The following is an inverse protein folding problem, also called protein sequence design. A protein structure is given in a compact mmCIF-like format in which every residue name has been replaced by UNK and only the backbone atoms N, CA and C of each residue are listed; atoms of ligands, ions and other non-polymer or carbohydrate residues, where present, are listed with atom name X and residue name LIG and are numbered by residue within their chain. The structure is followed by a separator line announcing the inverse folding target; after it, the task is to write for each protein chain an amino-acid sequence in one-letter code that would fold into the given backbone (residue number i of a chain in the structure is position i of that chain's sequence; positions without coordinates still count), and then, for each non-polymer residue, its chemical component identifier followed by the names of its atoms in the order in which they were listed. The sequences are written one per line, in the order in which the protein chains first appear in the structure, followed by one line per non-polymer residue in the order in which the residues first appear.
data_IF_022637627111
#
_entry.id   IF_022637627111
#
_cell.length_a   1.000
_cell.length_b   1.000
_cell.length_c   1.000
_cell.angle_alpha   90.00
_cell.angle_beta   90.00
_cell.angle_gamma   90.00
#
_symmetry.space_group_name_H-M   'P 1'
#
loop_
_entity.id
_entity.type
_entity.pdbx_description
1 polymer ?
#
# COMPACT_ATOMS: atom_id res chain seq x y z
N UNK A 1 20.42 14.64 3.63
CA UNK A 1 19.83 15.97 3.83
C UNK A 1 18.29 16.37 2.97
N UNK A 2 16.99 17.60 3.54
CA UNK A 2 16.23 17.54 3.13
C UNK A 2 15.34 16.44 3.58
N UNK A 3 15.15 16.17 5.08
CA UNK A 3 13.38 16.02 5.63
C UNK A 3 12.78 16.93 5.22
N UNK A 4 12.15 17.57 4.00
CA UNK A 4 10.75 18.51 4.03
C UNK A 4 9.79 17.68 4.86
N UNK A 5 9.57 18.33 5.84
CA UNK A 5 8.42 18.41 6.39
C UNK A 5 7.10 18.74 5.67
N UNK A 6 6.49 18.27 4.92
CA UNK A 6 5.36 19.15 4.42
C UNK A 6 4.59 19.59 5.79
N UNK A 7 4.14 20.83 5.76
CA UNK A 7 3.44 21.36 6.59
C UNK A 7 1.73 21.18 6.37
N UNK A 8 1.14 20.42 7.16
CA UNK A 8 -0.45 20.81 7.38
C UNK A 8 -1.07 21.32 8.34
N UNK A 9 -2.05 21.81 7.83
CA UNK A 9 -2.92 23.47 8.25
C UNK A 9 -4.07 22.35 9.00
N UNK A 10 -4.17 22.51 10.08
CA UNK A 10 -5.70 21.88 10.82
C UNK A 10 -6.64 23.06 10.72
N UNK A 11 -7.75 22.73 10.20
CA UNK A 11 -8.92 23.62 9.72
C UNK A 11 -9.95 22.97 10.41
N UNK A 12 -10.53 23.09 11.63
CA UNK A 12 -12.14 22.86 12.31
C UNK A 12 -12.71 24.05 11.96
N UNK A 13 -13.88 23.49 11.47
CA UNK A 13 -14.97 24.44 11.36
C UNK A 13 -16.03 24.08 12.20
N UNK A 14 -15.82 23.58 13.25
CA UNK A 14 -16.98 23.70 14.87
C UNK A 14 -17.01 23.86 16.03
N UNK A 15 -17.51 24.53 16.70
CA UNK A 15 -17.31 24.86 17.56
C UNK A 15 -17.55 24.08 19.52
N UNK A 16 -17.39 23.17 18.72
CA UNK A 16 -17.70 21.92 19.87
C UNK A 16 -17.16 20.77 19.72
N UNK A 17 -16.53 19.92 20.32
CA UNK A 17 -15.61 18.49 20.17
C UNK A 17 -15.80 18.19 18.28
N UNK A 18 -14.89 18.76 17.64
CA UNK A 18 -15.03 18.03 16.17
C UNK A 18 -15.48 16.86 15.72
N UNK A 19 -16.33 16.60 14.76
CA UNK A 19 -16.60 15.28 14.60
C UNK A 19 -15.64 15.02 13.52
N UNK A 20 -14.63 16.22 12.92
CA UNK A 20 -13.88 15.74 11.99
C UNK A 20 -12.64 16.66 11.98
N UNK A 21 -11.47 16.34 11.82
CA UNK A 21 -10.06 16.95 11.54
C UNK A 21 -9.84 17.03 10.10
N UNK A 22 -9.77 18.32 9.79
CA UNK A 22 -9.05 18.55 7.67
C UNK A 22 -8.26 18.97 8.34
N UNK A 23 -6.61 18.26 7.23
CA UNK A 23 -5.70 18.42 7.42
C UNK A 23 -5.20 19.20 5.57
N UNK A 24 -4.86 20.34 5.81
CA UNK A 24 -4.83 20.56 4.24
C UNK A 24 -3.42 21.02 4.32
N UNK A 25 -2.73 19.66 3.49
CA UNK A 25 -0.89 20.09 2.80
C UNK A 25 -0.84 21.40 2.48
N UNK A 26 0.47 22.62 2.87
CA UNK A 26 0.75 23.32 2.66
C UNK A 26 1.20 23.31 1.40
N UNK A 27 1.91 22.34 0.41
CA UNK A 27 2.14 22.47 -0.67
C UNK A 27 2.41 20.57 -1.21
N UNK A 28 1.79 20.41 -2.40
CA UNK A 28 1.44 19.43 -3.20
C UNK A 28 1.35 17.81 -2.51
N UNK A 29 0.59 17.53 -1.70
CA UNK A 29 -0.11 16.48 -1.64
C UNK A 29 -0.99 16.44 -2.21
N UNK A 30 -1.06 15.72 -4.17
CA UNK A 30 -1.56 16.38 -5.14
C UNK A 30 -2.85 15.72 -5.14
N UNK A 31 -2.97 14.60 -5.09
CA UNK A 31 -3.94 13.60 -4.56
C UNK A 31 -3.51 12.73 -3.39
N UNK A 32 -4.46 12.55 -2.59
CA UNK A 32 -4.82 10.97 -1.30
C UNK A 32 -5.17 9.92 -2.46
N UNK A 33 -4.80 8.67 -2.47
CA UNK A 33 -5.12 8.03 -3.08
C UNK A 33 -5.15 6.45 -2.49
N UNK A 34 -4.68 6.31 -1.20
CA UNK A 34 -4.93 5.14 -0.56
C UNK A 34 -4.83 5.90 1.44
N UNK A 35 -5.33 5.04 2.13
CA UNK A 35 -5.52 5.54 3.42
C UNK A 35 -5.07 3.85 4.62
N UNK A 36 -3.96 3.65 4.88
CA UNK A 36 -4.24 2.47 5.82
C UNK A 36 -3.52 2.73 7.49
N UNK A 37 -4.19 2.61 8.41
CA UNK A 37 -3.65 2.98 9.96
C UNK A 37 -3.36 1.87 10.67
N UNK A 38 -2.28 1.65 11.41
CA UNK A 38 -1.58 0.58 11.93
C UNK A 38 -2.05 0.33 13.62
N UNK A 39 -1.39 -0.53 13.91
CA UNK A 39 -2.09 -0.65 15.55
C UNK A 39 -1.97 0.04 16.17
N UNK A 40 -0.71 0.88 16.55
CA UNK A 40 -0.06 1.69 17.12
C UNK A 40 -1.47 3.54 16.67
N UNK A 41 -2.07 3.37 15.91
CA UNK A 41 -2.94 4.55 15.53
C UNK A 41 -2.49 5.25 14.46
N UNK A 42 -1.27 5.03 13.96
CA UNK A 42 -0.11 6.12 12.91
C UNK A 42 -1.18 5.50 11.70
N UNK A 43 -1.33 6.77 11.17
CA UNK A 43 -1.81 7.09 9.72
C UNK A 43 -1.48 6.86 8.23
N UNK A 44 -1.00 6.04 7.46
CA UNK A 44 -0.33 6.32 6.35
C UNK A 44 -1.22 6.36 5.34
N UNK A 45 -0.26 7.54 4.51
CA UNK A 45 -1.36 8.10 3.22
C UNK A 45 -0.38 7.60 2.23
N UNK A 46 -0.70 6.93 1.01
CA UNK A 46 -0.44 6.67 0.01
C UNK A 46 -0.90 8.31 -0.95
N UNK A 47 -0.02 8.99 -2.12
CA UNK A 47 -0.29 9.67 -2.42
C UNK A 47 0.27 9.77 -3.91
N UNK A 48 -0.33 10.29 -5.04
CA UNK A 48 0.48 10.66 -6.01
C UNK A 48 2.17 11.13 -6.41
N UNK A 49 2.56 11.14 -5.28
CA UNK A 49 4.02 12.06 -4.95
C UNK A 49 4.71 11.76 -3.81
N UNK A 50 4.28 9.97 -3.39
CA UNK A 50 4.83 9.16 -2.39
C UNK A 50 3.86 9.17 -1.02
N UNK A 51 4.98 8.07 -0.09
CA UNK A 51 4.03 7.34 1.15
C UNK A 51 4.25 8.36 2.28
N UNK A 52 3.33 8.83 3.00
CA UNK A 52 3.69 9.61 3.77
C UNK A 52 3.00 8.61 5.36
N UNK A 53 3.18 9.15 6.52
CA UNK A 53 3.11 8.77 7.75
C UNK A 53 2.73 9.89 8.27
N UNK A 54 1.68 9.81 9.18
CA UNK A 54 1.11 10.94 9.93
C UNK A 54 0.77 10.21 11.54
N UNK A 55 1.86 10.55 12.38
CA UNK A 55 1.79 10.59 14.18
C UNK A 55 2.19 11.55 14.99
N UNK A 56 1.65 11.89 15.70
CA UNK A 56 1.62 12.93 16.81
C UNK A 56 1.20 14.32 15.94
N UNK A 57 0.11 14.07 15.71
CA UNK A 57 0.01 15.38 14.31
C UNK A 57 0.68 15.81 13.80
N UNK A 58 1.63 15.17 13.44
CA UNK A 58 2.56 15.64 12.22
C UNK A 58 2.41 14.88 10.56
N UNK A 59 2.90 14.84 9.80
CA UNK A 59 3.30 14.28 8.93
C UNK A 59 4.63 13.96 8.32
N UNK A 60 5.22 13.14 7.90
CA UNK A 60 6.11 12.85 7.73
C UNK A 60 6.36 11.74 6.52
N UNK A 61 7.51 12.56 5.15
CA UNK A 61 7.72 11.72 4.71
C UNK A 61 8.28 10.11 4.38
N UNK A 62 8.27 9.11 3.75
CA UNK A 62 8.93 8.08 4.09
C UNK A 62 9.45 7.91 2.62
N UNK A 63 10.58 8.01 2.94
CA UNK A 63 11.68 7.54 1.38
C UNK A 63 11.08 6.43 1.22
N UNK A 64 10.91 6.19 0.14
CA UNK A 64 10.77 4.65 -0.67
C UNK A 64 12.16 4.68 -1.59
N UNK A 65 13.47 4.06 -2.10
CA UNK A 65 14.12 4.16 -2.98
C UNK A 65 13.10 3.42 -3.93
N UNK A 66 12.44 3.89 -4.61
CA UNK A 66 11.38 3.35 -5.97
C UNK A 66 13.06 3.40 -6.97
N UNK A 67 12.96 2.39 -8.26
CA UNK A 67 13.55 1.84 -8.82
C UNK A 67 13.13 1.50 -10.53
N UNK A 68 11.45 2.24 -10.77
CA UNK A 68 10.65 1.89 -11.49
C UNK A 68 11.12 3.05 -12.43
N UNK A 69 11.37 2.16 -13.92
CA UNK A 69 11.64 3.24 -14.88
C UNK A 69 10.89 4.06 -15.04
N UNK A 70 9.94 4.65 -14.52
CA UNK A 70 8.91 5.10 -14.85
C UNK A 70 8.93 6.62 -13.72
N UNK A 71 9.82 6.11 -12.76
CA UNK A 71 10.35 7.31 -11.73
C UNK A 71 9.12 7.91 -11.28
N UNK A 72 7.92 7.36 -11.11
CA UNK A 72 6.51 7.12 -10.33
C UNK A 72 6.93 7.14 -9.46
N UNK A 73 5.97 8.14 -8.39
CA UNK A 73 5.78 7.77 -6.48
C UNK A 73 4.71 7.80 -6.26
N UNK A 74 3.79 7.56 -7.38
CA UNK A 74 2.00 6.72 -6.86
C UNK A 74 1.52 5.57 -6.50
N UNK A 75 1.48 6.11 -5.29
CA UNK A 75 1.15 4.91 -4.21
C UNK A 75 -0.41 4.14 -4.88
N UNK A 76 -0.29 3.08 -5.28
CA UNK A 76 -1.32 2.20 -5.99
C UNK A 76 -2.14 1.45 -5.23
N UNK A 77 -1.38 1.02 -3.71
CA UNK A 77 -1.93 -0.14 -3.12
C UNK A 77 -1.01 0.20 -1.97
N UNK A 78 -1.95 -0.01 -0.84
CA UNK A 78 -1.39 0.47 1.04
C UNK A 78 -1.88 -0.64 1.57
N UNK A 79 -1.42 -1.62 2.35
CA UNK A 79 -1.50 -2.62 3.49
C UNK A 79 -0.88 -2.45 4.72
N UNK A 80 -1.52 -2.44 5.40
CA UNK A 80 -0.95 -2.93 6.94
C UNK A 80 -1.14 -4.67 7.74
N UNK A 81 -0.03 -4.99 7.66
CA UNK A 81 0.26 -6.39 8.12
C UNK A 81 -0.53 -6.31 9.37
N UNK A 82 -0.39 -7.59 10.16
CA UNK A 82 -0.78 -7.79 11.05
C UNK A 82 0.31 -7.64 12.62
N UNK A 83 1.28 -7.45 11.60
CA UNK A 83 2.79 -7.85 12.35
C UNK A 83 2.84 -5.85 12.43
N UNK A 84 2.90 -5.14 11.83
CA UNK A 84 2.40 -3.85 11.73
C UNK A 84 3.15 -3.60 10.68
N UNK A 85 3.74 -4.03 9.66
CA UNK A 85 4.35 -4.03 8.61
C UNK A 85 3.85 -3.70 7.56
N UNK A 86 4.04 -2.78 6.61
CA UNK A 86 3.25 -1.78 6.15
C UNK A 86 4.00 -1.96 4.51
N UNK A 87 3.03 -2.78 3.95
CA UNK A 87 2.86 -3.21 2.30
C UNK A 87 2.09 -2.24 1.41
N UNK A 88 3.17 -1.57 -0.04
CA UNK A 88 2.32 -0.94 -1.03
C UNK A 88 2.98 -1.53 -2.15
N UNK A 89 2.20 -0.70 -2.98
CA UNK A 89 2.75 -0.73 -4.56
C UNK A 89 3.59 0.30 -5.25
N UNK A 90 4.06 1.28 -5.50
CA UNK A 90 4.63 2.34 -6.07
C UNK A 90 4.91 1.73 -7.84
N UNK A 91 4.17 2.28 -8.77
CA UNK A 91 4.31 1.55 -10.11
C UNK A 91 4.54 0.10 -9.83
N UNK A 92 5.82 0.02 -10.48
CA UNK A 92 6.60 -2.31 -10.32
C UNK A 92 7.37 -2.14 -9.75
N UNK A 93 7.28 -1.42 -8.35
CA UNK A 93 7.98 -1.88 -7.20
C UNK A 93 7.05 -1.82 -6.48
N UNK A 94 6.94 -3.50 -5.23
CA UNK A 94 6.42 -3.66 -3.78
C UNK A 94 7.90 -3.30 -2.94
N UNK A 95 7.14 -2.81 -2.06
CA UNK A 95 7.47 -1.92 -0.95
C UNK A 95 6.97 -2.73 0.62
N UNK A 96 8.02 -2.85 1.43
CA UNK A 96 7.78 -3.18 2.72
C UNK A 96 8.53 -2.26 3.78
N UNK A 97 7.64 -1.73 4.36
CA UNK A 97 7.96 -0.91 6.04
C UNK A 97 8.16 -1.13 6.78
N UNK A 98 8.83 -2.21 7.95
CA UNK A 98 9.11 -2.46 9.23
C UNK A 98 10.08 -2.12 10.09
N UNK A 99 10.11 -2.04 11.47
CA UNK A 99 10.71 -1.46 12.07
C UNK A 99 11.51 -0.12 12.08
N UNK A 100 11.19 0.32 11.27
CA UNK A 100 11.81 2.11 10.34
C UNK A 100 12.28 1.18 9.46
N UNK A 101 13.06 0.10 8.79
CA UNK A 101 13.37 -0.03 7.56
C UNK A 101 12.65 0.28 6.59
N UNK A 102 12.79 0.82 5.46
CA UNK A 102 11.95 0.29 4.20
C UNK A 102 13.13 -0.23 2.91
N UNK A 103 12.61 -1.71 2.58
CA UNK A 103 13.14 -2.38 1.38
C UNK A 103 12.04 -2.68 0.18
N UNK A 104 12.33 -2.66 -0.45
CA UNK A 104 11.57 -2.78 -2.41
C UNK A 104 12.08 -3.92 -3.10
N UNK A 105 11.36 -4.60 -3.86
CA UNK A 105 11.59 -5.67 -4.50
C UNK A 105 11.32 -4.54 -5.67
N UNK A 106 12.34 -4.51 -6.85
CA UNK A 106 11.99 -3.54 -7.97
C UNK A 106 11.97 -4.37 -9.00
N UNK A 107 10.92 -3.48 -10.26
CA UNK A 107 11.10 -4.20 -11.33
C UNK A 107 10.38 -5.53 -11.45
N UNK A 108 9.06 -5.79 -11.01
CA UNK A 108 8.11 -6.83 -10.75
C UNK A 108 7.59 -6.95 -12.12
N UNK A 109 8.20 -7.42 -13.62
CA UNK A 109 7.41 -7.32 -14.63
C UNK A 109 5.99 -6.87 -15.11
N UNK A 110 5.94 -5.89 -15.39
CA UNK A 110 4.41 -4.68 -15.64
C UNK A 110 3.56 -5.32 -14.27
N UNK A 111 3.78 -5.07 -13.31
CA UNK A 111 3.10 -5.82 -12.40
C UNK A 111 2.64 -4.12 -11.57
N UNK A 112 1.31 -3.96 -11.69
CA UNK A 112 0.76 -3.10 -10.87
C UNK A 112 -0.13 -3.92 -9.33
N UNK A 113 0.49 -3.56 -8.34
CA UNK A 113 -0.17 -4.07 -7.25
C UNK A 113 -1.34 -3.30 -6.89
N UNK A 114 -2.70 -4.29 -6.89
CA UNK A 114 -4.29 -3.30 -6.57
C UNK A 114 -4.88 -3.95 -5.19
N UNK A 115 -4.59 -5.15 -5.03
CA UNK A 115 -5.44 -4.71 -3.60
C UNK A 115 -4.39 -5.80 -2.87
N UNK A 116 -4.23 -6.00 -1.38
CA UNK A 116 -3.84 -6.80 -0.53
C UNK A 116 -4.48 -7.46 0.36
N UNK A 117 -4.37 -8.09 0.88
CA UNK A 117 -5.35 -8.81 2.01
C UNK A 117 -4.08 -10.18 2.35
N UNK A 118 -4.63 -9.97 3.84
CA UNK A 118 -4.02 -11.04 4.80
C UNK A 118 -4.50 -12.21 5.18
N UNK A 119 -4.17 -13.66 5.04
CA UNK A 119 -5.33 -14.71 5.43
C UNK A 119 -5.20 -14.83 6.45
N UNK A 120 -6.25 -16.09 7.46
CA UNK A 120 -5.97 -16.27 8.78
C UNK A 120 -4.85 -16.87 9.11
N UNK A 121 -3.96 -17.35 8.52
CA UNK A 121 -2.85 -18.25 8.57
C UNK A 121 -1.54 -17.11 8.26
N UNK A 122 -1.86 -15.75 8.26
CA UNK A 122 -0.95 -14.58 8.11
C UNK A 122 -0.21 -14.57 6.41
N UNK A 123 -0.28 -15.39 5.61
CA UNK A 123 -0.10 -15.47 4.48
C UNK A 123 -0.54 -13.90 3.52
N UNK A 124 0.21 -13.57 3.01
CA UNK A 124 -0.25 -12.00 2.11
C UNK A 124 -0.67 -12.42 0.77
N UNK A 125 -1.78 -11.92 0.02
CA UNK A 125 -2.22 -12.12 -1.13
C UNK A 125 -2.52 -10.60 -1.56
N UNK A 126 -1.66 -10.74 -3.02
CA UNK A 126 -2.10 -9.47 -3.97
C UNK A 126 -2.39 -9.88 -4.96
N UNK A 127 -3.38 -8.65 -5.30
CA UNK A 127 -4.23 -8.43 -6.55
C UNK A 127 -3.23 -7.87 -7.26
N UNK A 128 -3.00 -8.42 -8.64
CA UNK A 128 -2.35 -7.21 -9.64
C UNK A 128 -3.10 -6.87 -11.34
N UNK A 129 -2.89 -5.94 -11.80
CA UNK A 129 -3.52 -5.42 -12.99
C UNK A 129 -3.13 -6.49 -14.01
N UNK A 130 -1.83 -7.19 -13.97
CA UNK A 130 -1.30 -7.76 -15.50
C UNK A 130 -1.16 -9.70 -14.49
N UNK A 131 -1.23 -9.64 -13.48
CA UNK A 131 -0.12 -11.09 -13.33
C UNK A 131 -1.63 -11.83 -12.36
N UNK A 132 -2.79 -11.56 -12.46
CA UNK A 132 -3.28 -12.14 -11.66
C UNK A 132 -3.35 -12.42 -9.85
N UNK A 133 -3.50 -13.00 -9.42
CA UNK A 133 -3.07 -13.03 -7.73
C UNK A 133 -1.44 -13.71 -7.58
N UNK A 134 -0.95 -12.70 -6.36
CA UNK A 134 -0.03 -13.25 -5.90
C UNK A 134 0.11 -13.48 -5.03
N UNK A 135 0.98 -14.83 -4.40
CA UNK A 135 1.62 -14.68 -2.49
C UNK A 135 2.68 -14.13 -2.59
N UNK A 136 2.76 -13.43 -1.57
CA UNK A 136 4.30 -12.75 -0.98
C UNK A 136 4.42 -12.42 0.51
N UNK A 137 5.63 -12.66 0.91
CA UNK A 137 6.12 -12.95 2.10
C UNK A 137 7.26 -11.91 2.17
N UNK A 138 7.60 -11.69 3.34
CA UNK A 138 9.02 -11.37 3.23
C UNK A 138 10.44 -12.15 3.51
N UNK A 139 11.40 -12.02 3.32
CA UNK A 139 12.44 -12.67 3.33
C UNK A 139 12.93 -12.63 4.86
N UNK A 140 14.15 -12.93 5.13
CA UNK A 140 14.97 -13.20 6.72
C UNK A 140 15.41 -11.57 6.76
N UNK A 141 15.42 -10.93 6.13
CA UNK A 141 15.85 -9.72 5.94
C UNK A 141 14.77 -8.28 6.04
N UNK A 142 13.55 -8.80 5.86
CA UNK A 142 12.59 -8.40 5.74
C UNK A 142 11.94 -7.42 4.15
N UNK A 143 12.88 -8.56 3.31
CA UNK A 143 12.82 -7.71 1.69
C UNK A 143 11.54 -7.95 1.17
N UNK A 144 10.66 -7.40 0.49
CA UNK A 144 9.28 -8.30 -0.09
C UNK A 144 9.71 -9.47 -1.81
N UNK A 145 9.35 -10.57 -1.20
CA UNK A 145 9.42 -11.63 -1.99
C UNK A 145 8.10 -11.95 -2.56
N UNK A 146 8.11 -12.39 -4.08
CA UNK A 146 6.91 -12.96 -4.52
C UNK A 146 7.23 -14.73 -4.37
N UNK A 147 6.36 -15.63 -3.43
CA UNK A 147 6.24 -16.27 -2.78
C UNK A 147 6.07 -17.46 -4.36
N UNK A 148 4.93 -16.95 -4.78
CA UNK A 148 3.65 -17.93 -5.55
C UNK A 148 3.03 -16.44 -6.22
N UNK A 149 2.84 -17.60 -7.78
CA UNK A 149 2.21 -16.63 -8.95
C UNK A 149 1.07 -17.71 -9.34
N UNK A 150 -0.40 -16.92 -9.67
CA UNK A 150 -1.42 -17.56 -9.81
C UNK A 150 -1.85 -17.55 -11.64
N UNK A 151 -1.45 -16.95 -12.82
CA UNK A 151 -1.66 -16.52 -13.10
C UNK A 151 -1.44 -17.32 -14.87
N UNK A 152 -0.60 -18.50 -14.82
CA UNK A 152 -0.09 -19.31 -15.96
C UNK A 152 -0.74 -20.49 -15.85
N UNK A 153 -1.66 -20.93 -14.93
CA UNK A 153 -1.94 -22.51 -15.10
C UNK A 153 -3.47 -22.38 -14.77
N UNK A 154 -4.62 -21.06 -14.79
CA UNK A 154 -5.64 -21.15 -14.41
C UNK A 154 -5.99 -19.93 -14.65
N UNK A 155 -6.91 -20.38 -16.32
CA UNK A 155 -7.13 -19.41 -16.83
C UNK A 155 -8.49 -18.46 -16.31
N UNK A 156 -9.48 -18.85 -15.01
CA UNK A 156 -10.27 -18.27 -14.50
C UNK A 156 -9.91 -17.42 -13.56
N UNK A 157 -8.79 -17.02 -13.18
CA UNK A 157 -8.13 -16.18 -12.87
C UNK A 157 -7.75 -14.88 -13.80
N UNK A 158 -8.89 -13.93 -14.07
CA UNK A 158 -8.81 -12.63 -15.37
C UNK A 158 -7.32 -12.28 -14.82
N UNK A 159 -6.67 -11.18 -15.85
CA UNK A 159 -5.50 -10.95 -15.99
C UNK A 159 -5.61 -9.87 -15.00
N UNK A 160 -6.45 -9.29 -14.36
CA UNK A 160 -6.91 -8.26 -13.75
C UNK A 160 -7.11 -7.91 -12.84
N UNK A 161 -7.08 -8.32 -11.26
CA UNK A 161 -7.18 -8.44 -10.12
C UNK A 161 -7.51 -6.96 -9.52
N UNK A 162 -9.04 -6.67 -8.88
CA UNK A 162 -8.87 -4.94 -8.66
C UNK A 162 -9.14 -5.35 -7.14
N UNK A 163 -9.81 -6.05 -6.91
CA UNK A 163 -10.12 -6.95 -5.38
C UNK A 163 -9.91 -8.03 -4.71
N UNK A 164 -9.38 -8.09 -3.42
CA UNK A 164 -9.29 -9.36 -2.84
C UNK A 164 -9.83 -9.79 -1.98
N UNK A 165 -11.08 -10.37 -1.69
CA UNK A 165 -11.86 -10.42 -0.26
C UNK A 165 -11.79 -12.03 -0.07
N UNK A 166 -12.44 -12.28 1.48
CA UNK A 166 -12.49 -13.29 1.49
C UNK A 166 -13.72 -13.80 1.92
N UNK A 167 -14.64 -14.99 1.39
CA UNK A 167 -15.65 -15.18 1.39
C UNK A 167 -15.74 -16.39 2.75
N UNK A 168 -17.39 -15.83 3.03
CA UNK A 168 -17.64 -16.68 4.22
C UNK A 168 -17.29 -18.10 4.49
N UNK A 169 -17.02 -18.87 3.69
CA UNK A 169 -16.63 -20.18 3.27
C UNK A 169 -14.76 -20.02 3.62
N UNK A 170 -14.08 -19.49 3.44
CA UNK A 170 -12.67 -19.82 3.79
C UNK A 170 -12.18 -19.50 2.24
N UNK A 171 -12.76 -19.52 0.94
CA UNK A 171 -12.16 -18.56 0.02
C UNK A 171 -12.05 -17.70 -0.30
N UNK A 172 -11.09 -17.59 -1.42
CA UNK A 172 -10.67 -16.03 -1.83
C UNK A 172 -11.73 -15.87 -2.80
N UNK A 173 -12.81 -14.41 -3.14
CA UNK A 173 -13.58 -13.66 -4.07
C UNK A 173 -12.16 -13.02 -4.44
N UNK A 174 -12.33 -12.68 -5.58
CA UNK A 174 -11.70 -11.98 -6.81
C UNK A 174 -12.59 -10.89 -7.11
N UNK A 175 -12.84 -10.09 -7.42
CA UNK A 175 -13.22 -8.78 -8.13
C UNK A 175 -12.03 -8.77 -9.28
N UNK A 176 -12.20 -9.13 -10.18
CA UNK A 176 -11.59 -9.00 -11.97
C UNK A 176 -11.92 -8.35 -13.03
N UNK A 177 -11.28 -7.45 -14.14
CA UNK A 177 -12.28 -7.17 -14.95
C UNK A 177 -13.09 -7.80 -15.42
N UNK A 178 -12.97 -9.06 -15.87
CA UNK A 178 -13.72 -10.23 -16.62
C UNK A 178 -14.80 -10.36 -15.84
N UNK A 179 -15.26 -10.46 -14.48
CA UNK A 179 -16.00 -10.92 -14.04
C UNK A 179 -16.01 -11.22 -12.72
#
# INVERSE_FOLDING_TARGET
MYNRAVNFTEVSTLKNKPMFVTYLPSDSVKVVTKLAQDNRGNLWVGTANGLFRFANNQFQKVEIPIDGKDGSAYIYALFVDREGGVWGGAARDLFRVAGGNVTVLHETEETFFRAFYQDKDGQIWVGTAKRGLLQIAPDVAGKPQIIRSFVDKEPEVGSWVNAVIKSFDDKLLLATNDG
#
